data_IF_591314710012
#
_entry.id   IF_591314710012
#
_cell.length_a   1.000
_cell.length_b   1.000
_cell.length_c   1.000
_cell.angle_alpha   90.00
_cell.angle_beta   90.00
_cell.angle_gamma   90.00
#
_symmetry.space_group_name_H-M   'P 1'
#
loop_
_entity.id
_entity.type
_entity.pdbx_description
1 polymer ?
#
# COMPACT_ATOMS: atom_id res chain seq x y z
N UNK A 1 11.25 -2.86 -13.58
CA UNK A 1 9.86 -3.66 -13.79
C UNK A 1 10.18 -4.16 -12.55
N UNK A 2 9.26 -4.71 -12.19
CA UNK A 2 9.12 -5.22 -10.62
C UNK A 2 9.04 -6.86 -10.71
N UNK A 3 10.08 -7.42 -10.57
CA UNK A 3 10.41 -8.93 -10.69
C UNK A 3 9.45 -9.92 -9.89
N UNK A 4 9.35 -9.03 -8.55
CA UNK A 4 8.55 -9.82 -7.80
C UNK A 4 6.61 -10.07 -8.12
N UNK A 5 6.15 -9.21 -8.46
CA UNK A 5 5.23 -9.11 -8.90
C UNK A 5 4.87 -10.20 -10.04
N UNK A 6 5.75 -9.83 -11.11
CA UNK A 6 5.66 -11.45 -11.87
C UNK A 6 5.56 -12.79 -11.76
N UNK A 7 7.07 -12.83 -10.91
CA UNK A 7 6.92 -13.80 -10.31
C UNK A 7 6.03 -14.97 -9.12
N UNK A 8 5.37 -13.78 -8.30
CA UNK A 8 4.85 -14.15 -6.95
C UNK A 8 3.01 -14.01 -7.55
N UNK A 9 2.64 -13.14 -8.35
CA UNK A 9 1.75 -12.81 -8.75
C UNK A 9 0.99 -13.13 -9.97
N UNK A 10 1.98 -13.64 -10.78
CA UNK A 10 1.76 -13.51 -12.19
C UNK A 10 1.63 -12.24 -12.97
N UNK A 11 1.51 -11.07 -12.42
CA UNK A 11 1.58 -9.95 -13.17
C UNK A 11 2.17 -9.16 -13.90
N UNK A 12 2.26 -8.87 -15.22
CA UNK A 12 3.16 -8.80 -15.74
C UNK A 12 2.60 -7.27 -16.60
N UNK A 13 3.29 -5.92 -16.13
CA UNK A 13 2.99 -4.18 -16.51
C UNK A 13 2.41 -4.19 -17.95
N UNK A 14 3.20 -4.88 -18.54
CA UNK A 14 2.64 -4.71 -20.01
C UNK A 14 1.32 -5.11 -20.12
N UNK A 15 0.78 -6.20 -19.77
CA UNK A 15 -0.44 -6.95 -20.08
C UNK A 15 -1.31 -6.94 -19.24
N UNK A 16 -1.05 -6.88 -17.43
CA UNK A 16 -2.13 -7.12 -17.03
C UNK A 16 -2.11 -5.80 -15.50
N UNK A 17 -1.20 -4.88 -15.83
CA UNK A 17 -1.50 -3.66 -14.61
C UNK A 17 -0.47 -2.45 -15.30
N UNK A 18 -1.49 -1.21 -14.58
CA UNK A 18 -0.92 -0.28 -14.64
C UNK A 18 -0.20 0.21 -13.66
N UNK A 19 0.93 0.51 -13.44
CA UNK A 19 1.25 1.60 -12.12
C UNK A 19 0.68 2.74 -12.31
N UNK A 20 0.39 3.00 -10.45
CA UNK A 20 -0.55 4.54 -10.97
C UNK A 20 0.54 5.75 -9.51
N UNK A 21 1.03 4.80 -8.48
CA UNK A 21 1.67 5.24 -7.56
C UNK A 21 2.90 4.30 -7.24
N UNK A 22 4.21 5.19 -6.79
CA UNK A 22 5.17 4.04 -6.14
C UNK A 22 5.72 5.07 -5.63
N UNK A 23 5.86 5.01 -3.56
CA UNK A 23 6.12 5.69 -2.83
C UNK A 23 6.80 5.15 -1.78
N UNK A 24 7.87 5.73 -1.24
CA UNK A 24 8.94 5.36 -0.05
C UNK A 24 7.56 5.85 1.54
N UNK A 25 7.40 4.72 2.00
CA UNK A 25 6.49 5.03 3.42
C UNK A 25 7.40 5.32 4.33
N UNK A 26 8.97 4.85 4.31
CA UNK A 26 9.34 5.18 5.46
C UNK A 26 9.99 3.85 5.90
N UNK A 27 10.30 3.89 7.13
CA UNK A 27 11.35 2.65 7.62
C UNK A 27 10.76 2.56 9.04
N UNK A 28 10.94 1.47 9.76
CA UNK A 28 11.28 1.11 11.24
C UNK A 28 11.87 -0.04 11.40
N UNK A 29 12.42 -0.27 12.91
CA UNK A 29 12.67 -0.76 13.63
C UNK A 29 12.02 -2.08 14.18
N UNK A 30 11.47 -3.29 14.04
CA UNK A 30 11.06 -4.00 15.04
C UNK A 30 11.91 -4.93 15.78
N UNK A 31 11.82 -4.67 17.42
CA UNK A 31 12.88 -5.29 18.50
C UNK A 31 12.15 -6.37 18.85
N UNK A 32 12.71 -7.60 18.42
CA UNK A 32 13.05 -8.62 19.21
C UNK A 32 13.50 -9.14 20.86
N UNK A 33 13.33 -10.21 21.49
CA UNK A 33 13.88 -9.92 22.32
C UNK A 33 15.92 -9.89 22.05
N UNK A 34 16.29 -10.47 21.38
CA UNK A 34 17.88 -10.37 20.73
C UNK A 34 18.15 -9.91 19.55
N UNK A 35 17.03 -9.56 18.16
CA UNK A 35 17.46 -9.84 16.71
C UNK A 35 16.55 -7.86 16.67
N UNK A 36 17.48 -7.09 15.91
CA UNK A 36 16.78 -6.29 15.55
C UNK A 36 16.04 -5.83 13.91
N UNK A 37 15.35 -6.09 13.78
CA UNK A 37 14.79 -6.25 12.42
C UNK A 37 14.44 -4.72 12.08
N UNK A 38 15.10 -4.41 10.61
CA UNK A 38 15.01 -3.17 10.00
C UNK A 38 14.27 -3.17 8.92
N UNK A 39 12.78 -2.04 8.84
CA UNK A 39 11.87 -2.68 7.90
C UNK A 39 11.83 -1.44 6.94
N UNK A 40 11.77 -1.52 5.67
CA UNK A 40 12.02 -0.77 4.80
C UNK A 40 10.20 -0.36 4.26
N UNK A 41 9.30 0.53 4.59
CA UNK A 41 7.97 0.14 3.74
C UNK A 41 8.00 0.72 3.00
N UNK A 42 6.90 0.14 1.27
CA UNK A 42 7.19 0.85 -0.10
C UNK A 42 5.53 0.72 0.12
N UNK A 43 4.72 1.72 -0.82
CA UNK A 43 3.82 1.44 -1.04
C UNK A 43 3.46 1.54 -2.60
N UNK A 44 3.00 0.49 -3.26
CA UNK A 44 2.98 0.45 -4.81
C UNK A 44 1.31 0.23 -5.49
N UNK A 45 1.06 1.23 -5.72
CA UNK A 45 -0.90 1.26 -5.65
C UNK A 45 -0.83 0.95 -7.61
N UNK A 46 -1.54 -0.37 -8.10
CA UNK A 46 -1.52 -0.92 -9.49
C UNK A 46 -2.91 -0.62 -9.85
N UNK A 47 -3.18 -0.44 -11.26
CA UNK A 47 -4.46 -0.57 -11.71
C UNK A 47 -4.86 -1.75 -12.40
N UNK A 48 -5.25 -2.71 -12.21
CA UNK A 48 -5.18 -4.17 -13.37
C UNK A 48 -6.18 -3.43 -14.58
N UNK A 49 -5.84 -4.21 -15.49
CA UNK A 49 -6.36 -4.21 -16.95
C UNK A 49 -7.10 -5.33 -17.19
N UNK A 50 -8.72 -5.60 -16.77
CA UNK A 50 -9.31 -6.21 -16.86
C UNK A 50 -10.47 -6.93 -15.50
N UNK A 51 -10.48 -8.17 -15.51
CA UNK A 51 -10.93 -8.49 -14.39
C UNK A 51 -10.31 -9.05 -13.10
N UNK A 52 -10.66 -9.20 -12.09
CA UNK A 52 -9.43 -9.62 -11.09
C UNK A 52 -9.33 -11.07 -11.01
N UNK A 53 -10.42 -11.75 -11.40
CA UNK A 53 -10.12 -13.16 -12.30
C UNK A 53 -9.56 -13.75 -12.74
N UNK A 54 -9.15 -13.14 -13.70
CA UNK A 54 -8.55 -13.20 -15.19
C UNK A 54 -7.20 -13.17 -14.97
N UNK A 55 -6.71 -12.02 -14.01
CA UNK A 55 -5.81 -11.53 -13.96
C UNK A 55 -4.88 -12.05 -12.95
N UNK A 56 -5.11 -12.31 -11.69
CA UNK A 56 -4.83 -12.69 -10.48
C UNK A 56 -4.71 -14.81 -10.75
N UNK A 57 -3.79 -15.54 -10.97
CA UNK A 57 -4.19 -16.77 -10.69
C UNK A 57 -4.07 -17.33 -9.65
N UNK A 58 -5.59 -18.41 -9.71
CA UNK A 58 -6.08 -18.84 -8.54
C UNK A 58 -4.54 -19.57 -7.49
N UNK A 59 -5.01 -19.19 -6.03
CA UNK A 59 -4.03 -19.38 -5.18
C UNK A 59 -2.93 -20.48 -5.47
N UNK A 60 -1.89 -20.16 -5.82
CA UNK A 60 -1.01 -20.84 -6.06
C UNK A 60 0.08 -21.43 -4.56
N UNK A 61 0.03 -22.80 -4.65
CA UNK A 61 0.48 -23.64 -3.49
C UNK A 61 1.35 -22.92 -2.82
N UNK A 62 2.60 -22.58 -3.45
CA UNK A 62 4.33 -22.17 -2.77
C UNK A 62 4.17 -20.99 -2.19
N UNK A 63 3.31 -20.25 -2.17
CA UNK A 63 3.25 -18.88 -1.20
C UNK A 63 1.43 -18.65 -1.01
N UNK A 64 0.93 -19.04 -0.09
CA UNK A 64 -0.87 -18.50 0.25
C UNK A 64 -0.53 -16.73 0.58
N UNK A 65 -1.20 -16.67 -0.75
CA UNK A 65 -1.46 -14.83 -0.66
C UNK A 65 -2.86 -14.80 -0.80
N UNK A 66 -3.39 -13.59 -0.19
CA UNK A 66 -4.61 -13.36 -0.39
C UNK A 66 -5.17 -11.93 -0.45
N UNK A 67 -5.90 -11.38 -1.28
CA UNK A 67 -6.52 -9.84 -1.58
C UNK A 67 -7.62 -9.93 -0.27
N UNK A 68 -7.45 -9.10 0.35
CA UNK A 68 -8.71 -8.38 1.61
C UNK A 68 -9.04 -6.52 0.75
N UNK A 69 -10.04 -6.82 1.76
CA UNK A 69 -10.58 -5.46 1.54
C UNK A 69 -9.77 -4.61 2.77
N UNK A 70 -9.86 -3.83 2.68
CA UNK A 70 -9.05 -2.62 3.45
C UNK A 70 -9.45 -2.81 5.39
N UNK A 71 -11.06 -3.13 5.10
CA UNK A 71 -11.87 -3.49 6.00
C UNK A 71 -11.62 -4.53 7.31
N UNK A 72 -11.64 -5.23 6.25
CA UNK A 72 -11.14 -6.88 6.71
C UNK A 72 -9.90 -7.04 7.32
N UNK A 73 -8.81 -5.91 7.07
CA UNK A 73 -7.30 -6.46 8.03
C UNK A 73 -7.15 -5.92 9.12
N UNK A 74 -8.35 -5.55 10.10
CA UNK A 74 -8.59 -5.18 11.41
C UNK A 74 -9.02 -6.14 11.72
N UNK A 75 -9.78 -7.51 11.33
CA UNK A 75 -9.65 -8.48 12.21
C UNK A 75 -9.24 -9.85 11.83
N UNK A 76 -8.34 -9.68 11.17
CA UNK A 76 -6.96 -10.47 10.79
C UNK A 76 -6.31 -10.38 11.69
N UNK A 77 -5.23 -12.15 12.20
CA UNK A 77 -4.58 -12.18 13.02
C UNK A 77 -3.24 -11.85 12.45
N UNK A 78 -3.20 -10.62 12.06
CA UNK A 78 -1.67 -9.84 11.77
C UNK A 78 -0.69 -9.88 12.94
N UNK A 79 0.69 -9.92 12.18
CA UNK A 79 1.49 -9.63 13.39
C UNK A 79 1.62 -8.41 13.54
N UNK A 80 2.48 -7.65 14.62
CA UNK A 80 2.54 -6.66 14.80
C UNK A 80 2.80 -5.85 13.87
N UNK A 81 4.36 -6.20 12.96
CA UNK A 81 4.67 -5.92 12.61
C UNK A 81 4.18 -5.03 11.00
N UNK A 82 3.46 -6.45 10.95
CA UNK A 82 2.43 -5.99 9.33
C UNK A 82 1.28 -4.94 10.26
N UNK A 83 0.92 -5.08 10.92
CA UNK A 83 -0.45 -4.10 11.48
C UNK A 83 0.45 -2.58 11.25
N UNK A 84 1.58 -2.44 12.32
CA UNK A 84 2.39 -1.01 11.97
C UNK A 84 2.51 -0.71 10.61
N UNK A 85 3.11 -1.55 9.61
CA UNK A 85 3.35 -1.05 8.32
C UNK A 85 1.70 -0.34 7.74
N UNK A 86 0.86 -1.23 7.93
CA UNK A 86 -0.62 -1.22 7.43
C UNK A 86 -1.01 0.56 8.12
N UNK A 87 -0.83 1.10 9.61
CA UNK A 87 -0.64 2.17 9.78
C UNK A 87 -0.02 3.16 9.21
N UNK A 88 1.45 2.73 8.82
CA UNK A 88 2.13 3.97 8.27
C UNK A 88 1.37 4.11 6.72
N UNK A 89 1.08 3.16 5.94
CA UNK A 89 0.04 3.67 4.40
C UNK A 89 -1.14 4.05 4.99
N UNK A 90 -1.63 4.14 6.29
CA UNK A 90 -3.24 5.01 6.77
C UNK A 90 -2.65 6.31 6.85
N UNK A 91 -1.66 6.57 7.45
CA UNK A 91 -1.25 7.92 7.98
C UNK A 91 -1.11 9.07 6.80
N UNK A 92 -0.29 8.14 6.24
CA UNK A 92 0.19 8.70 4.54
C UNK A 92 -1.28 9.03 3.64
N UNK A 93 -1.91 8.31 3.39
CA UNK A 93 -2.56 8.20 2.48
C UNK A 93 -3.31 9.45 3.22
N UNK A 94 -3.95 9.21 4.81
CA UNK A 94 -4.71 10.89 5.44
C UNK A 94 -4.08 12.10 4.91
N UNK A 95 -2.47 11.71 5.29
CA UNK A 95 -1.54 13.21 5.23
C UNK A 95 -1.89 13.64 3.41
N UNK A 96 -2.02 12.58 2.59
CA UNK A 96 -1.94 13.42 1.24
C UNK A 96 -3.45 13.80 1.20
N UNK A 97 -4.53 13.63 1.61
CA UNK A 97 -5.98 14.20 2.07
C UNK A 97 -6.06 15.49 2.07
N UNK A 98 -5.28 15.81 3.83
CA UNK A 98 -5.17 16.89 4.30
C UNK A 98 -4.43 17.66 3.15
N UNK A 99 -3.12 17.78 2.85
CA UNK A 99 -2.77 18.14 1.83
C UNK A 99 -3.46 18.50 0.23
N UNK A 100 -4.49 17.91 0.19
CA UNK A 100 -4.92 17.77 -1.03
C UNK A 100 -6.18 18.67 -0.99
N UNK A 101 -6.69 19.29 0.43
CA UNK A 101 -7.65 19.65 0.68
C UNK A 101 -7.77 21.48 0.22
N UNK A 102 -8.86 21.93 -0.54
CA UNK A 102 -8.64 23.41 -0.54
C UNK A 102 -7.71 24.32 0.55
N UNK A 103 -6.81 24.40 0.72
CA UNK A 103 -7.13 25.44 2.06
C UNK A 103 -7.87 26.71 1.77
N UNK A 104 -8.77 27.22 2.75
CA UNK A 104 -9.35 28.34 2.70
C UNK A 104 -8.20 29.36 2.74
N UNK A 105 -8.47 29.95 1.28
CA UNK A 105 -7.97 31.28 0.75
C UNK A 105 -8.84 32.46 1.93
N UNK A 106 -7.68 32.56 2.94
CA UNK A 106 -8.15 33.97 3.41
C UNK A 106 -8.64 34.98 2.22
N UNK A 107 -10.07 35.32 2.70
CA UNK A 107 -10.54 36.47 1.67
C UNK A 107 -9.76 37.73 2.19
N UNK A 108 -8.99 38.05 1.85
CA UNK A 108 -8.18 39.53 2.03
C UNK A 108 -9.90 40.29 2.23
N UNK A 109 -10.20 40.65 2.90
CA UNK A 109 -11.32 41.85 3.00
C UNK A 109 -10.99 43.31 2.49
N UNK A 110 -11.61 44.02 1.47
CA UNK A 110 -11.31 45.26 1.09
C UNK A 110 -11.44 46.33 2.18
N UNK A 111 -10.07 46.87 2.05
CA UNK A 111 -10.16 48.02 3.19
C UNK A 111 -11.39 49.15 2.52
N UNK A 112 -12.03 49.40 3.62
CA UNK A 112 -13.08 51.08 3.09
C UNK A 112 -12.57 52.02 2.85
#
# INVERSE_FOLDING_TARGET
MDPFLKKSFGLDPKRSYKVIEREDVGKFVHIFNHIRLKVYVGLLVIQLRGEISDILPEEKKEVPWKCVEGKALASLDLTPGVKKVYLMVQKLKQSKIARNSPSERKLKKPRK
#
